data_IF_427525963711
#
_entry.id   IF_427525963711
#
_cell.length_a   1.000
_cell.length_b   1.000
_cell.length_c   1.000
_cell.angle_alpha   90.00
_cell.angle_beta   90.00
_cell.angle_gamma   90.00
#
_symmetry.space_group_name_H-M   'P 1'
#
loop_
_entity.id
_entity.type
_entity.pdbx_description
1 polymer ?
#
# COMPACT_ATOMS: atom_id res chain seq x y z
N UNK A 1 6.21 26.11 -22.17
CA UNK A 1 5.05 25.62 -23.60
C UNK A 1 6.09 24.39 -24.52
N UNK A 2 7.49 24.59 -24.41
CA UNK A 2 7.55 23.89 -25.41
C UNK A 2 7.32 21.67 -25.16
N UNK A 3 7.39 21.96 -23.77
CA UNK A 3 7.78 20.06 -23.30
C UNK A 3 6.26 19.55 -22.80
N UNK A 4 4.90 20.15 -23.39
CA UNK A 4 3.55 20.56 -23.35
C UNK A 4 3.02 18.89 -24.15
N UNK A 5 2.01 18.13 -23.38
CA UNK A 5 1.08 17.15 -24.18
C UNK A 5 0.61 18.01 -25.81
N UNK A 6 0.63 17.02 -27.06
CA UNK A 6 -0.19 18.14 -28.04
C UNK A 6 -0.88 18.82 -27.93
N UNK A 7 -2.25 17.80 -27.18
CA UNK A 7 -3.38 18.26 -26.67
C UNK A 7 -3.57 19.65 -25.81
N UNK A 8 -2.15 20.32 -25.54
CA UNK A 8 -1.88 21.21 -24.72
C UNK A 8 -0.90 22.26 -25.65
N UNK A 9 -0.79 22.04 -26.35
CA UNK A 9 -0.22 22.78 -28.02
C UNK A 9 1.50 22.54 -27.40
N UNK A 10 1.64 21.70 -27.24
CA UNK A 10 3.37 21.42 -27.05
C UNK A 10 3.98 20.60 -28.11
N UNK A 11 5.03 20.81 -28.18
CA UNK A 11 5.82 19.89 -29.54
C UNK A 11 6.12 18.15 -29.62
N UNK A 12 5.26 17.70 -28.38
CA UNK A 12 6.10 16.47 -28.11
C UNK A 12 7.34 16.51 -27.93
N UNK A 13 8.22 17.02 -27.77
CA UNK A 13 9.63 17.29 -27.41
C UNK A 13 10.06 16.29 -26.50
N UNK A 14 11.07 15.14 -26.33
CA UNK A 14 11.69 14.74 -25.25
C UNK A 14 11.94 15.26 -24.24
N UNK A 15 11.52 15.50 -22.74
CA UNK A 15 11.80 16.06 -22.15
C UNK A 15 13.03 15.05 -21.27
N UNK A 16 14.71 15.61 -21.97
CA UNK A 16 15.58 15.08 -21.53
C UNK A 16 16.35 14.78 -19.92
N UNK A 17 15.53 15.90 -19.30
CA UNK A 17 15.91 15.77 -17.85
C UNK A 17 14.81 14.89 -16.57
N UNK A 18 13.69 14.54 -17.41
CA UNK A 18 12.83 13.83 -16.81
C UNK A 18 13.23 11.84 -17.39
N UNK A 19 14.01 12.23 -18.67
CA UNK A 19 14.28 10.58 -19.10
C UNK A 19 15.44 10.09 -18.07
N UNK A 20 16.47 11.03 -18.01
CA UNK A 20 17.24 11.03 -17.25
C UNK A 20 17.49 10.20 -15.58
N UNK A 21 16.13 10.93 -15.26
CA UNK A 21 15.83 10.67 -13.75
C UNK A 21 15.23 9.46 -14.40
N UNK A 22 14.19 9.01 -15.15
CA UNK A 22 13.56 7.76 -15.00
C UNK A 22 14.68 6.92 -15.12
N UNK A 23 15.84 6.65 -15.82
CA UNK A 23 16.67 5.82 -16.17
C UNK A 23 17.51 5.96 -14.42
N UNK A 24 17.85 6.90 -13.75
CA UNK A 24 17.91 6.74 -12.46
C UNK A 24 16.96 5.70 -11.84
N UNK A 25 15.88 6.00 -11.80
CA UNK A 25 14.90 5.10 -11.34
C UNK A 25 15.09 4.01 -11.62
N UNK A 26 15.47 3.66 -12.67
CA UNK A 26 15.56 2.23 -13.71
C UNK A 26 16.64 1.20 -12.83
N UNK A 27 18.06 2.36 -12.99
CA UNK A 27 19.00 1.49 -11.83
C UNK A 27 18.76 1.61 -10.13
N UNK A 28 17.80 2.54 -9.96
CA UNK A 28 17.00 1.96 -8.38
C UNK A 28 16.89 0.96 -8.26
N UNK A 29 15.84 0.47 -8.96
CA UNK A 29 15.05 -0.59 -9.04
C UNK A 29 15.87 -1.86 -8.79
N UNK A 30 17.07 -1.45 -9.89
CA UNK A 30 18.35 -2.89 -9.93
C UNK A 30 18.56 -2.97 -8.08
N UNK A 31 18.86 -1.73 -7.78
CA UNK A 31 19.89 -1.32 -6.13
C UNK A 31 18.66 -2.15 -5.21
N UNK A 32 17.38 -2.15 -5.48
CA UNK A 32 16.64 -2.80 -4.37
C UNK A 32 15.84 -3.63 -4.40
N UNK A 33 15.70 -4.45 -5.73
CA UNK A 33 16.17 -5.52 -5.86
C UNK A 33 16.03 -7.13 -5.08
N UNK A 34 15.32 -8.09 -5.14
CA UNK A 34 15.56 -9.34 -4.46
C UNK A 34 16.87 -9.76 -4.19
N UNK A 35 17.76 -10.12 -3.30
CA UNK A 35 18.97 -10.55 -3.47
C UNK A 35 19.26 -11.53 -4.45
N UNK A 36 18.65 -12.12 -4.65
CA UNK A 36 18.39 -13.24 -5.97
C UNK A 36 18.71 -13.11 -7.23
N UNK A 37 17.73 -11.98 -7.49
CA UNK A 37 17.36 -11.19 -8.78
C UNK A 37 18.04 -9.51 -8.85
N UNK A 38 18.98 -9.08 -8.21
CA UNK A 38 19.72 -8.08 -7.63
C UNK A 38 20.83 -8.53 -8.84
N UNK A 39 21.22 -7.08 -9.66
CA UNK A 39 22.59 -7.33 -11.10
C UNK A 39 23.82 -7.36 -9.93
N UNK A 40 24.52 -7.94 -10.11
CA UNK A 40 26.18 -7.88 -9.58
C UNK A 40 26.72 -6.67 -9.19
N UNK A 41 26.60 -5.09 -9.67
CA UNK A 41 26.79 -4.01 -9.22
C UNK A 41 26.23 -3.38 -8.63
N UNK A 42 24.85 -4.33 -8.09
CA UNK A 42 23.87 -3.47 -7.15
C UNK A 42 24.18 -4.21 -5.35
N UNK A 43 25.17 -5.23 -5.32
CA UNK A 43 25.54 -5.87 -4.53
C UNK A 43 26.74 -4.82 -3.84
N UNK A 44 27.81 -4.63 -4.79
CA UNK A 44 28.77 -3.45 -4.55
C UNK A 44 28.68 -2.60 -4.39
N UNK A 45 27.15 -1.76 -4.58
CA UNK A 45 26.44 -0.54 -4.19
C UNK A 45 26.23 -0.62 -3.10
N UNK A 46 25.60 -1.32 -2.81
CA UNK A 46 24.75 -1.21 -1.62
C UNK A 46 26.19 -1.96 -0.13
N UNK A 47 27.29 -2.16 -0.61
CA UNK A 47 28.43 -2.25 0.37
C UNK A 47 28.81 -0.67 0.62
N UNK A 48 29.01 0.10 -0.53
CA UNK A 48 29.81 1.51 -0.47
C UNK A 48 28.67 2.08 0.32
N UNK A 49 27.85 2.01 0.24
CA UNK A 49 26.60 3.03 0.30
C UNK A 49 26.80 2.94 2.08
N UNK A 50 26.89 1.20 2.88
CA UNK A 50 27.32 1.07 3.77
C UNK A 50 28.09 1.70 4.75
N UNK A 51 29.64 1.69 3.30
CA UNK A 51 30.56 1.75 3.66
C UNK A 51 30.79 3.77 3.82
N UNK A 52 30.01 4.46 3.40
CA UNK A 52 29.80 5.82 3.15
C UNK A 52 28.91 6.22 4.16
N UNK A 53 28.41 5.53 4.99
CA UNK A 53 27.29 6.36 6.47
C UNK A 53 27.67 7.54 6.52
N UNK A 54 26.57 8.25 6.80
CA UNK A 54 26.68 9.57 7.61
C UNK A 54 27.57 9.26 9.12
N UNK A 55 28.26 10.37 10.21
CA UNK A 55 28.39 9.85 11.16
C UNK A 55 27.63 9.39 12.14
N UNK A 56 26.80 10.56 11.95
CA UNK A 56 25.68 10.74 13.11
C UNK A 56 24.12 9.55 12.23
N UNK A 57 23.52 9.18 12.94
CA UNK A 57 23.73 8.43 14.40
C UNK A 57 24.72 7.51 13.82
N UNK A 58 25.60 7.00 15.27
CA UNK A 58 26.55 5.94 14.97
C UNK A 58 26.12 4.57 14.85
N UNK A 59 26.02 4.41 13.95
CA UNK A 59 25.60 2.99 13.57
C UNK A 59 27.01 1.72 13.43
N UNK A 60 26.96 0.53 14.21
CA UNK A 60 27.46 -0.22 13.75
C UNK A 60 27.96 -1.34 12.54
N UNK A 61 28.89 -1.73 11.62
CA UNK A 61 29.28 -1.74 11.00
C UNK A 61 28.52 -3.45 9.99
N UNK A 62 28.54 -4.10 11.43
CA UNK A 62 27.35 -5.64 10.97
C UNK A 62 26.16 -4.83 10.71
N UNK A 63 25.70 -3.95 10.96
CA UNK A 63 23.97 -3.63 11.07
C UNK A 63 23.79 -2.87 9.50
N UNK A 64 24.27 -2.20 9.11
CA UNK A 64 24.48 -1.80 7.94
C UNK A 64 23.93 -2.39 6.89
N UNK A 65 22.77 -3.02 6.11
CA UNK A 65 22.35 -3.96 5.31
C UNK A 65 21.42 -3.20 4.43
N UNK A 66 20.71 -2.10 4.58
CA UNK A 66 19.96 -1.81 3.24
C UNK A 66 19.32 0.05 3.87
N UNK A 67 20.18 1.05 3.17
CA UNK A 67 19.69 2.26 3.66
C UNK A 67 18.72 2.68 3.28
N UNK A 68 17.90 1.64 2.64
CA UNK A 68 16.46 1.90 2.29
C UNK A 68 15.54 1.37 3.27
N UNK A 69 15.76 0.04 3.98
CA UNK A 69 14.98 -0.54 5.27
C UNK A 69 15.62 -0.12 6.51
N UNK A 70 16.31 0.60 6.59
CA UNK A 70 16.87 1.52 7.29
C UNK A 70 16.91 2.99 7.88
N UNK A 71 17.17 3.44 9.23
CA UNK A 71 17.19 5.18 9.26
C UNK A 71 18.38 5.85 9.14
N UNK A 72 19.22 4.90 9.41
CA UNK A 72 20.65 5.41 8.62
C UNK A 72 20.57 6.14 7.63
N UNK A 73 21.55 7.27 7.21
CA UNK A 73 21.70 7.79 5.86
C UNK A 73 22.87 7.73 5.09
N UNK A 74 23.31 7.37 4.05
CA UNK A 74 24.72 7.82 3.22
C UNK A 74 24.48 8.91 3.07
N UNK A 75 25.95 9.62 3.08
CA UNK A 75 26.65 10.86 3.07
C UNK A 75 27.32 10.68 1.33
N UNK A 76 26.69 12.05 0.50
CA UNK A 76 26.56 11.68 -0.74
C UNK A 76 28.24 12.53 -0.83
N UNK A 77 28.96 12.97 -0.40
CA UNK A 77 30.36 12.95 -0.83
C UNK A 77 31.49 12.60 -0.93
N UNK A 78 31.56 11.36 -0.47
CA UNK A 78 32.38 10.08 -1.16
C UNK A 78 31.74 9.06 -1.37
N UNK A 79 30.51 9.21 -1.90
CA UNK A 79 30.12 8.44 -2.98
C UNK A 79 30.14 8.66 -4.48
N UNK A 80 30.50 7.20 -5.16
CA UNK A 80 30.31 7.49 -6.41
C UNK A 80 29.07 8.62 -7.08
N UNK A 81 29.37 9.10 -8.30
CA UNK A 81 28.41 10.14 -9.11
C UNK A 81 27.24 9.63 -9.35
N UNK A 82 27.27 8.54 -10.12
CA UNK A 82 26.36 7.60 -10.46
C UNK A 82 25.31 7.40 -9.16
N UNK A 83 25.65 6.84 -8.08
CA UNK A 83 24.90 6.53 -6.23
C UNK A 83 24.20 8.11 -5.85
N UNK A 84 25.03 8.72 -6.03
CA UNK A 84 24.63 9.98 -5.62
C UNK A 84 23.65 10.48 -6.74
N UNK A 85 23.50 10.32 -8.15
CA UNK A 85 22.07 10.65 -8.60
C UNK A 85 21.30 9.85 -8.23
N UNK A 86 21.22 8.31 -8.35
CA UNK A 86 20.47 6.81 -7.75
C UNK A 86 19.45 8.35 -6.32
N UNK A 87 20.73 8.18 -5.32
CA UNK A 87 20.05 8.77 -4.04
C UNK A 87 19.38 10.45 -3.77
N UNK A 88 19.39 10.39 -5.24
CA UNK A 88 19.46 12.31 -4.97
C UNK A 88 18.05 11.83 -5.78
N UNK A 89 17.75 10.80 -6.52
CA UNK A 89 16.66 10.71 -7.59
C UNK A 89 15.06 10.11 -6.35
N UNK A 90 15.84 9.11 -5.74
CA UNK A 90 15.24 8.21 -4.82
C UNK A 90 14.56 9.41 -3.88
N UNK A 91 15.48 10.10 -3.46
CA UNK A 91 14.96 11.26 -2.55
C UNK A 91 13.96 12.19 -3.04
N UNK A 92 13.81 12.44 -4.36
CA UNK A 92 13.26 13.67 -5.39
C UNK A 92 11.78 13.26 -5.53
N UNK A 93 11.50 11.66 -5.34
CA UNK A 93 10.51 11.64 -5.77
C UNK A 93 10.07 10.38 -4.80
N UNK A 94 10.14 10.54 -3.52
CA UNK A 94 9.60 9.78 -2.06
C UNK A 94 9.83 8.49 -2.08
N UNK A 95 11.01 7.37 -2.51
CA UNK A 95 10.83 6.52 -2.76
C UNK A 95 10.84 5.71 -1.22
N UNK A 96 9.57 4.95 -1.13
CA UNK A 96 9.72 4.21 0.73
C UNK A 96 9.07 2.95 -0.03
N UNK A 97 8.99 2.23 1.61
CA UNK A 97 8.07 0.99 1.64
C UNK A 97 7.01 1.35 1.50
N UNK A 98 6.21 1.85 0.97
CA UNK A 98 4.92 2.47 0.69
C UNK A 98 3.58 1.07 0.53
N UNK A 99 3.08 0.21 2.21
CA UNK A 99 1.72 -0.68 1.75
C UNK A 99 1.22 -0.41 2.75
N UNK A 100 -0.19 -1.01 2.61
CA UNK A 100 -1.34 -1.01 3.56
C UNK A 100 -1.13 -1.67 5.54
N UNK A 101 -0.14 -2.97 4.67
CA UNK A 101 0.32 -3.75 5.55
C UNK A 101 1.44 -4.81 4.79
N UNK A 102 1.86 -5.75 5.44
CA UNK A 102 3.40 -6.56 5.19
C UNK A 102 2.53 -7.85 6.22
N UNK A 103 2.88 -8.97 5.21
CA UNK A 103 3.14 -10.23 5.66
C UNK A 103 3.53 -10.53 6.59
N UNK A 104 3.13 -11.55 7.50
CA UNK A 104 4.33 -12.30 8.59
C UNK A 104 5.56 -12.23 7.65
N UNK A 105 5.32 -12.89 6.85
CA UNK A 105 7.00 -13.43 6.68
C UNK A 105 8.01 -11.90 6.14
N UNK A 106 6.89 -11.32 5.45
CA UNK A 106 7.99 -10.25 4.98
C UNK A 106 8.28 -9.40 6.28
N UNK A 107 7.22 -8.91 7.34
CA UNK A 107 7.86 -8.25 8.66
C UNK A 107 9.29 -8.81 9.31
N UNK A 108 9.28 -10.11 8.96
CA UNK A 108 10.11 -10.97 9.79
C UNK A 108 11.59 -11.06 8.83
N UNK A 109 11.74 -10.70 7.62
CA UNK A 109 13.04 -9.94 6.64
C UNK A 109 13.44 -9.06 7.48
N UNK A 110 12.57 -7.98 7.60
CA UNK A 110 13.56 -6.49 8.13
C UNK A 110 14.68 -6.29 8.90
N UNK A 111 15.46 -5.52 9.18
CA UNK A 111 16.54 -5.15 9.86
C UNK A 111 16.09 -4.62 11.18
N UNK A 112 16.54 -5.05 12.02
CA UNK A 112 15.82 -4.99 13.78
C UNK A 112 16.76 -3.87 13.99
N UNK A 113 17.82 -3.22 13.75
CA UNK A 113 18.70 -2.52 14.04
C UNK A 113 18.64 -1.14 13.12
N UNK A 114 18.13 -0.03 13.76
CA UNK A 114 18.18 1.15 12.84
C UNK A 114 16.92 0.70 12.34
N UNK A 115 15.48 0.24 12.43
CA UNK A 115 14.52 -0.50 12.01
C UNK A 115 13.93 0.97 11.20
N UNK A 116 13.03 0.45 9.80
CA UNK A 116 12.73 1.90 9.14
C UNK A 116 11.67 2.20 9.73
N UNK A 117 10.51 1.50 10.51
CA UNK A 117 9.91 1.84 11.53
C UNK A 117 10.19 2.53 12.88
N UNK A 118 11.35 2.73 12.92
CA UNK A 118 12.05 2.35 14.41
C UNK A 118 10.95 3.71 14.63
N UNK A 119 10.78 4.30 16.18
CA UNK A 119 10.04 5.65 17.18
C UNK A 119 11.32 5.82 18.02
N UNK A 120 11.41 6.77 18.75
CA UNK A 120 12.16 7.13 19.30
C UNK A 120 12.57 6.41 20.41
N UNK A 121 11.70 5.33 21.05
CA UNK A 121 12.17 3.97 22.06
C UNK A 121 13.09 3.28 21.58
N UNK A 122 12.61 2.81 20.34
CA UNK A 122 13.11 1.82 19.56
C UNK A 122 14.84 2.16 19.10
N UNK A 123 14.79 3.79 18.97
CA UNK A 123 16.19 4.25 18.62
C UNK A 123 17.08 4.62 20.12
N UNK A 124 16.91 4.19 21.14
CA UNK A 124 17.17 4.53 21.81
C UNK A 124 17.80 2.67 22.15
N UNK A 125 17.71 2.03 21.74
CA UNK A 125 18.14 0.63 22.05
C UNK A 125 19.20 -0.11 21.10
N UNK A 126 18.96 0.70 19.76
CA UNK A 126 19.95 0.08 18.76
C UNK A 126 21.65 0.53 19.29
N UNK A 127 22.06 1.51 20.64
CA UNK A 127 23.12 1.67 21.04
C UNK A 127 23.11 1.15 22.65
N UNK A 128 22.18 0.68 22.88
CA UNK A 128 22.41 0.19 23.85
C UNK A 128 23.40 -0.97 24.88
N UNK A 129 23.75 -0.72 26.05
CA UNK A 129 25.14 -1.64 26.71
C UNK A 129 25.41 -3.16 25.97
N UNK A 130 24.38 -3.86 26.17
CA UNK A 130 24.09 -5.05 25.74
C UNK A 130 23.94 -5.39 24.21
N UNK A 131 23.40 -4.30 23.17
CA UNK A 131 23.00 -4.46 21.81
C UNK A 131 24.69 -4.94 21.09
N UNK A 132 25.89 -4.90 21.45
CA UNK A 132 27.22 -5.28 20.50
C UNK A 132 26.82 -7.16 21.10
N UNK A 133 26.29 -7.55 22.42
CA UNK A 133 26.23 -8.77 22.64
C UNK A 133 25.31 -9.36 21.86
N UNK A 134 24.48 -9.01 21.84
CA UNK A 134 22.84 -9.31 21.45
C UNK A 134 23.16 -9.56 19.52
N UNK A 135 24.18 -8.81 18.83
CA UNK A 135 24.18 -8.78 17.59
C UNK A 135 25.27 -9.56 17.06
N UNK A 136 26.62 -9.62 18.17
CA UNK A 136 28.40 -10.24 17.02
C UNK A 136 27.58 -11.59 18.26
N UNK A 137 27.50 -11.65 19.49
CA UNK A 137 27.48 -12.63 19.99
C UNK A 137 26.42 -13.90 19.78
N UNK A 138 25.10 -13.35 19.57
CA UNK A 138 23.72 -13.90 19.28
C UNK A 138 23.30 -13.87 17.84
N UNK A 139 24.00 -13.36 17.22
CA UNK A 139 23.45 -12.88 15.74
C UNK A 139 22.41 -12.77 15.52
N UNK A 140 21.53 -11.77 16.48
CA UNK A 140 20.08 -11.26 15.99
C UNK A 140 20.31 -9.86 14.93
N UNK A 141 20.05 -10.02 14.07
CA UNK A 141 20.43 -8.91 12.98
C UNK A 141 19.01 -8.55 12.02
N UNK A 142 17.96 -9.23 11.99
CA UNK A 142 16.77 -9.66 11.77
C UNK A 142 15.48 -9.57 12.66
N UNK A 143 14.49 -9.10 12.34
CA UNK A 143 13.02 -9.17 13.40
C UNK A 143 13.15 -10.70 13.59
N UNK A 144 13.06 -11.89 12.31
CA UNK A 144 13.12 -13.21 12.55
C UNK A 144 14.27 -13.87 13.39
N UNK A 145 15.40 -13.49 13.59
CA UNK A 145 16.51 -13.60 14.99
C UNK A 145 16.08 -13.34 15.90
N UNK A 146 15.65 -12.18 16.37
CA UNK A 146 14.69 -11.63 17.08
C UNK A 146 14.09 -12.48 17.66
N UNK A 147 12.69 -12.58 16.85
CA UNK A 147 11.65 -13.13 17.22
C UNK A 147 12.13 -14.97 17.95
N UNK A 148 12.96 -15.42 16.93
CA UNK A 148 13.83 -16.79 17.72
C UNK A 148 14.38 -16.88 18.48
N UNK A 149 15.01 -16.04 18.88
CA UNK A 149 16.14 -15.64 20.07
C UNK A 149 14.78 -15.49 21.31
N UNK A 150 13.54 -15.17 21.22
CA UNK A 150 12.65 -14.64 22.23
C UNK A 150 11.90 -15.80 22.65
N UNK A 151 11.96 -16.61 21.90
CA UNK A 151 11.20 -18.15 21.42
C UNK A 151 12.06 -18.73 22.26
N UNK A 152 13.46 -19.20 22.47
CA UNK A 152 13.82 -20.17 22.91
C UNK A 152 13.97 -19.87 24.40
N UNK A 153 13.80 -19.05 24.74
CA UNK A 153 13.91 -18.60 26.64
C UNK A 153 12.46 -18.73 26.94
N UNK A 154 11.49 -19.54 26.98
CA UNK A 154 10.80 -19.99 27.32
C UNK A 154 10.36 -20.26 28.77
N UNK A 155 11.19 -20.80 28.81
CA UNK A 155 11.66 -21.14 30.31
C UNK A 155 12.54 -20.61 31.00
N UNK A 156 13.05 -19.18 30.49
CA UNK A 156 14.28 -18.63 31.04
C UNK A 156 13.55 -18.15 32.51
N UNK A 157 14.73 -17.83 33.86
CA UNK A 157 14.46 -17.39 34.63
C UNK A 157 15.04 -15.76 34.83
N UNK A 158 14.06 -14.61 34.93
CA UNK A 158 15.12 -13.40 34.92
C UNK A 158 15.97 -13.07 35.95
N UNK A 159 17.16 -13.99 36.41
CA UNK A 159 18.08 -13.73 37.27
C UNK A 159 19.48 -14.19 36.51
N UNK A 160 20.59 -13.69 36.97
CA UNK A 160 22.27 -13.72 36.49
C UNK A 160 22.83 -15.40 35.84
N UNK A 161 22.05 -16.34 37.11
CA UNK A 161 22.65 -17.43 37.13
C UNK A 161 21.36 -18.59 36.70
N UNK A 162 20.36 -18.15 35.87
CA UNK A 162 19.78 -18.83 34.84
C UNK A 162 20.87 -20.34 34.22
N UNK A 163 19.39 -21.31 34.59
CA UNK A 163 20.34 -22.82 34.55
C UNK A 163 19.78 -23.41 33.05
N UNK A 164 19.06 -22.23 32.52
CA UNK A 164 18.44 -23.11 31.36
C UNK A 164 19.41 -23.20 30.30
N UNK A 165 19.18 -24.37 29.21
CA UNK A 165 19.91 -24.72 28.22
C UNK A 165 20.76 -23.83 27.40
N UNK A 166 19.92 -22.76 26.98
CA UNK A 166 20.38 -21.48 26.19
C UNK A 166 21.16 -20.89 27.24
N UNK A 167 21.25 -20.54 28.60
CA UNK A 167 21.83 -19.54 29.11
C UNK A 167 23.12 -20.32 29.56
N UNK A 168 23.30 -21.54 29.38
CA UNK A 168 25.06 -22.42 29.80
C UNK A 168 25.13 -22.35 28.51
N UNK A 169 24.68 -22.38 27.27
CA UNK A 169 25.23 -22.47 25.81
C UNK A 169 25.70 -20.92 25.76
N UNK A 170 24.71 -20.30 25.67
CA UNK A 170 25.51 -18.69 26.25
C UNK A 170 26.30 -18.01 26.72
N UNK A 171 26.66 -18.70 27.48
CA UNK A 171 27.66 -18.10 28.87
C UNK A 171 29.15 -19.25 27.94
N UNK A 172 28.99 -20.55 27.66
CA UNK A 172 30.58 -21.27 27.31
C UNK A 172 30.69 -21.39 25.80
N UNK A 173 29.53 -20.71 25.13
CA UNK A 173 29.94 -21.28 23.73
C UNK A 173 29.66 -19.60 22.75
N UNK A 174 29.20 -18.90 23.16
CA UNK A 174 28.87 -17.42 22.76
C UNK A 174 29.90 -16.50 23.17
N UNK A 175 30.17 -16.79 24.52
CA UNK A 175 31.04 -15.47 25.36
C UNK A 175 30.40 -14.79 25.90
N UNK A 176 28.59 -14.78 26.29
CA UNK A 176 28.10 -14.34 26.66
C UNK A 176 27.93 -14.21 28.37
N UNK A 177 28.57 -13.15 29.06
CA UNK A 177 28.59 -13.12 30.16
C UNK A 177 26.88 -12.68 31.30
N UNK A 178 26.34 -12.35 30.43
CA UNK A 178 25.09 -11.66 31.20
C UNK A 178 24.05 -12.07 30.16
N UNK A 179 23.37 -13.46 29.54
CA UNK A 179 22.29 -14.02 28.70
C UNK A 179 21.05 -13.41 29.15
N UNK A 180 20.67 -13.10 30.36
CA UNK A 180 18.93 -12.32 30.95
C UNK A 180 19.11 -11.37 30.74
N UNK A 181 20.39 -10.52 30.42
CA UNK A 181 20.06 -9.00 29.89
C UNK A 181 20.22 -8.95 28.36
N UNK A 182 20.46 -9.61 27.71
CA UNK A 182 20.68 -9.56 26.21
C UNK A 182 19.40 -10.49 25.71
N UNK A 183 18.18 -11.19 26.99
CA UNK A 183 16.88 -11.71 26.53
C UNK A 183 16.31 -10.40 26.86
N UNK A 184 16.04 -9.77 27.90
CA UNK A 184 15.92 -8.42 28.50
C UNK A 184 15.83 -7.20 27.41
N UNK A 185 16.61 -6.92 26.31
CA UNK A 185 16.91 -6.43 25.59
C UNK A 185 15.75 -6.75 24.90
N UNK A 186 16.12 -7.92 24.11
CA UNK A 186 15.88 -8.45 22.83
C UNK A 186 14.52 -8.26 23.43
N UNK A 187 13.34 -9.01 24.18
CA UNK A 187 11.68 -8.39 24.61
C UNK A 187 11.38 -7.02 24.44
N UNK A 188 12.51 -5.99 24.81
CA UNK A 188 12.04 -5.04 24.75
C UNK A 188 11.88 -4.59 23.46
N UNK A 189 13.10 -4.66 22.81
CA UNK A 189 13.26 -4.61 21.17
C UNK A 189 11.99 -4.78 20.16
N UNK A 190 11.47 -6.27 20.99
CA UNK A 190 9.92 -6.92 20.00
C UNK A 190 9.13 -5.83 20.92
N UNK A 191 8.75 -5.54 21.92
CA UNK A 191 7.73 -5.13 22.55
C UNK A 191 7.80 -3.55 21.63
N UNK A 192 8.86 -2.76 21.48
CA UNK A 192 8.70 -1.40 20.86
C UNK A 192 8.64 -1.50 19.59
N UNK A 193 8.45 -2.58 18.65
CA UNK A 193 8.34 -2.49 17.24
C UNK A 193 6.75 -1.88 17.12
N UNK A 194 6.07 -1.18 16.52
CA UNK A 194 5.37 -1.04 15.85
C UNK A 194 4.55 -1.68 15.12
N UNK A 195 3.08 -1.46 15.31
CA UNK A 195 2.28 -2.95 14.94
C UNK A 195 1.98 -2.95 13.17
N UNK A 196 2.29 -2.23 12.88
CA UNK A 196 2.82 -2.43 11.03
C UNK A 196 4.25 -2.91 10.77
N UNK A 197 4.93 -3.18 11.67
CA UNK A 197 6.30 -3.99 11.47
C UNK A 197 6.33 -4.67 12.15
N UNK A 198 5.47 -5.43 13.20
CA UNK A 198 5.52 -6.34 14.22
C UNK A 198 5.04 -7.87 13.61
N UNK A 199 6.00 -9.03 13.26
CA UNK A 199 4.98 -9.97 12.98
C UNK A 199 4.05 -10.79 13.90
N UNK A 200 4.36 -9.84 14.76
CA UNK A 200 3.13 -10.70 16.12
C UNK A 200 2.00 -9.95 16.28
N UNK A 201 1.57 -8.64 14.99
CA UNK A 201 0.51 -7.90 14.59
C UNK A 201 0.22 -8.79 13.43
N UNK A 202 -0.66 -9.92 13.18
CA UNK A 202 -1.27 -10.56 12.04
C UNK A 202 -2.63 -10.06 11.85
N UNK A 203 -3.03 -8.96 11.15
CA UNK A 203 -4.22 -8.89 10.18
C UNK A 203 -4.90 -10.66 10.08
N UNK A 204 -5.61 -10.67 10.39
CA UNK A 204 -6.54 -11.57 9.44
C UNK A 204 -7.42 -11.17 8.80
N UNK A 205 -7.28 -10.95 7.53
CA UNK A 205 -8.68 -10.71 6.27
C UNK A 205 -8.76 -12.59 6.05
N UNK A 206 -9.96 -12.05 5.77
CA UNK A 206 -10.82 -13.59 4.60
C UNK A 206 -9.63 -13.35 3.58
N UNK A 207 -8.65 -14.52 3.44
CA UNK A 207 -8.16 -14.72 2.50
C UNK A 207 -9.00 -15.06 1.10
N UNK A 208 -9.10 -14.07 -0.10
CA UNK A 208 -9.68 -14.71 -1.31
C UNK A 208 -9.53 -15.86 -1.35
N UNK A 209 -10.04 -16.99 -1.87
CA UNK A 209 -9.81 -18.43 -2.57
C UNK A 209 -9.64 -18.08 -3.94
N UNK A 210 -10.25 -17.00 -4.64
CA UNK A 210 -10.73 -17.31 -6.41
C UNK A 210 -9.62 -16.30 -6.59
N UNK A 211 -9.21 -17.39 -7.74
CA UNK A 211 -7.86 -17.22 -8.72
C UNK A 211 -8.71 -16.13 -9.86
N UNK A 212 -7.73 -15.10 -10.11
CA UNK A 212 -8.03 -14.47 -11.29
C UNK A 212 -8.78 -15.05 -12.66
N UNK A 213 -8.36 -16.55 -12.95
CA UNK A 213 -9.36 -16.94 -14.01
C UNK A 213 -10.91 -17.24 -13.69
N UNK A 214 -10.54 -17.37 -12.49
CA UNK A 214 -11.80 -17.69 -11.75
C UNK A 214 -12.50 -16.37 -12.00
N UNK A 215 -12.51 -15.44 -11.54
CA UNK A 215 -13.13 -14.60 -11.60
C UNK A 215 -13.36 -13.19 -12.98
N UNK A 216 -12.61 -13.98 -13.88
CA UNK A 216 -12.94 -13.32 -15.37
C UNK A 216 -13.91 -13.90 -15.93
N UNK A 217 -14.09 -15.58 -15.65
CA UNK A 217 -15.07 -16.36 -15.85
C UNK A 217 -16.53 -15.68 -15.28
N UNK A 218 -16.66 -15.35 -13.81
CA UNK A 218 -17.90 -14.97 -13.14
C UNK A 218 -18.06 -13.46 -13.95
N UNK A 219 -16.86 -12.77 -14.22
CA UNK A 219 -17.65 -11.29 -14.93
C UNK A 219 -17.99 -11.69 -16.77
N UNK A 220 -17.27 -12.71 -17.48
CA UNK A 220 -17.91 -13.13 -18.14
C UNK A 220 -19.55 -13.71 -18.48
N UNK A 221 -19.52 -14.11 -17.30
CA UNK A 221 -20.68 -14.78 -16.88
C UNK A 221 -21.78 -14.26 -16.03
N UNK A 222 -21.36 -12.47 -15.96
CA UNK A 222 -22.63 -11.92 -15.14
C UNK A 222 -22.71 -11.90 -13.71
N UNK A 223 -21.95 -12.62 -13.01
CA UNK A 223 -21.65 -13.48 -11.83
C UNK A 223 -21.18 -12.19 -10.51
N UNK A 224 -21.88 -12.75 -9.63
CA UNK A 224 -21.01 -11.55 -8.58
C UNK A 224 -19.44 -12.33 -7.86
N UNK A 225 -18.59 -11.20 -8.16
CA UNK A 225 -16.67 -11.41 -8.07
C UNK A 225 -17.19 -10.55 -6.95
N UNK A 226 -16.57 -10.98 -5.39
CA UNK A 226 -16.03 -10.70 -4.32
C UNK A 226 -14.98 -9.40 -4.46
N UNK A 227 -14.70 -8.58 -4.25
CA UNK A 227 -13.95 -7.16 -3.84
C UNK A 227 -12.68 -8.09 -2.98
N UNK A 228 -11.09 -7.58 -3.60
CA UNK A 228 -10.52 -8.24 -2.57
C UNK A 228 -10.23 -6.72 -1.87
N UNK A 229 -10.28 -6.82 -0.72
CA UNK A 229 -10.26 -5.47 0.52
C UNK A 229 -8.28 -6.00 0.55
N UNK A 230 -7.82 -6.87 0.49
CA UNK A 230 -6.30 -7.13 0.90
C UNK A 230 -5.48 -5.85 0.21
N UNK A 231 -4.70 -5.34 1.36
CA UNK A 231 -3.62 -4.11 1.16
C UNK A 231 -2.37 -5.35 1.60
N UNK A 232 -2.17 -6.32 1.81
CA UNK A 232 -1.14 -6.72 2.16
C UNK A 232 -0.26 -7.44 1.27
N UNK A 233 1.38 -6.60 1.14
CA UNK A 233 2.90 -7.10 0.34
C UNK A 233 3.01 -8.31 0.80
N UNK A 234 3.02 -9.42 -0.28
CA UNK A 234 3.91 -10.74 0.25
C UNK A 234 5.05 -10.34 -0.07
N UNK A 235 5.65 -11.20 0.07
CA UNK A 235 7.31 -11.23 -0.02
C UNK A 235 7.99 -11.35 -1.36
N UNK A 236 9.07 -10.75 -2.01
CA UNK A 236 10.14 -10.48 -1.55
C UNK A 236 9.53 -8.89 -0.89
N UNK A 237 10.31 -8.32 0.45
CA UNK A 237 9.89 -7.31 0.77
C UNK A 237 10.25 -5.77 -0.14
N UNK A 238 11.02 -5.80 -0.90
CA UNK A 238 11.50 -5.29 -2.00
C UNK A 238 10.17 -5.19 -2.94
N UNK A 239 8.85 -5.99 -3.10
CA UNK A 239 8.02 -5.78 -3.84
C UNK A 239 6.98 -4.15 -3.06
N UNK A 240 7.53 -4.05 -1.75
CA UNK A 240 6.72 -3.20 -1.17
C UNK A 240 7.45 -1.76 -1.25
N UNK A 241 8.52 -1.54 -2.17
CA UNK A 241 8.63 -0.22 -2.74
C UNK A 241 8.62 0.54 -3.40
N UNK A 242 8.12 1.57 -3.37
CA UNK A 242 7.21 2.69 -4.44
C UNK A 242 7.67 3.31 -4.43
N UNK A 243 7.76 4.41 -5.41
CA UNK A 243 8.20 5.40 -6.06
C UNK A 243 6.86 6.44 -5.92
N UNK A 244 7.07 7.71 -5.80
CA UNK A 244 5.80 8.95 -5.64
C UNK A 244 5.00 8.70 -5.02
N UNK A 245 5.06 8.41 -3.96
CA UNK A 245 4.35 8.23 -2.71
C UNK A 245 3.90 9.29 -2.06
N UNK A 246 2.54 9.45 -1.83
CA UNK A 246 2.08 10.34 -0.84
C UNK A 246 2.01 10.50 0.53
N UNK A 247 2.50 9.31 0.74
CA UNK A 247 3.51 9.26 2.14
C UNK A 247 4.29 9.85 2.61
N UNK A 248 3.76 10.92 3.91
CA UNK A 248 5.39 11.78 4.71
C UNK A 248 6.04 10.45 5.72
N UNK A 249 4.75 10.43 6.14
CA UNK A 249 5.65 9.64 7.24
C UNK A 249 4.92 8.00 6.99
N UNK A 250 5.56 6.99 7.52
CA UNK A 250 5.14 5.52 8.14
C UNK A 250 4.35 5.36 8.85
N UNK A 251 3.28 5.24 8.36
CA UNK A 251 2.09 4.71 9.54
C UNK A 251 2.53 4.11 10.57
N UNK A 252 2.45 3.97 11.94
CA UNK A 252 2.78 3.13 13.46
C UNK A 252 1.78 1.97 13.11
N UNK A 253 0.21 2.26 12.76
CA UNK A 253 -0.70 1.03 12.46
C UNK A 253 -0.56 0.49 10.92
N UNK A 254 -0.85 -0.91 10.76
CA UNK A 254 -1.61 -1.26 9.48
C UNK A 254 -2.99 -1.14 8.86
N UNK A 255 -3.53 -1.15 7.60
CA UNK A 255 -4.45 -0.83 7.86
C UNK A 255 -5.71 -1.57 7.95
N UNK A 256 -5.79 -1.41 9.02
CA UNK A 256 -6.65 -2.27 9.95
C UNK A 256 -8.42 -1.81 9.55
N UNK A 257 -9.25 -2.74 9.36
CA UNK A 257 -10.67 -2.83 9.25
C UNK A 257 -11.11 -2.98 10.62
N UNK A 258 -11.95 -2.32 11.18
CA UNK A 258 -12.52 -2.16 12.55
C UNK A 258 -13.46 -3.28 12.43
N UNK A 259 -13.40 -3.62 14.07
CA UNK A 259 -13.90 -5.26 14.17
C UNK A 259 -15.51 -4.94 13.56
N UNK A 260 -16.34 -5.89 12.92
CA UNK A 260 -18.10 -5.73 13.51
C UNK A 260 -17.95 -5.25 14.43
N UNK A 261 -19.39 -4.53 15.04
CA UNK A 261 -19.95 -3.91 16.09
C UNK A 261 -19.96 -5.40 16.69
N UNK A 262 -20.42 -5.41 18.10
CA UNK A 262 -20.26 -6.73 18.77
C UNK A 262 -22.00 -6.97 18.28
N UNK A 263 -23.05 -6.05 18.35
CA UNK A 263 -24.46 -6.33 18.51
C UNK A 263 -24.95 -5.61 17.54
N UNK A 264 -25.22 -6.11 16.51
CA UNK A 264 -26.22 -6.13 15.12
C UNK A 264 -26.64 -6.79 14.47
N UNK A 265 -27.57 -7.04 13.59
CA UNK A 265 -28.29 -7.62 12.66
C UNK A 265 -27.07 -7.16 11.47
N UNK A 266 -26.74 -8.27 10.70
CA UNK A 266 -25.83 -7.82 9.27
C UNK A 266 -27.11 -8.11 8.55
N UNK A 267 -26.94 -7.10 8.04
CA UNK A 267 -28.10 -6.72 6.58
C UNK A 267 -27.36 -6.70 5.29
N UNK A 268 -27.93 -7.12 3.57
CA UNK A 268 -27.45 -6.99 2.90
C UNK A 268 -28.32 -5.50 2.04
N UNK A 269 -27.05 -4.80 1.74
CA UNK A 269 -27.87 -3.86 0.87
C UNK A 269 -27.03 -4.26 -0.60
N UNK A 270 -28.41 -3.70 -1.72
CA UNK A 270 -27.94 -4.01 -3.04
C UNK A 270 -28.59 -3.36 -3.89
N UNK A 271 -27.53 -2.57 -4.48
CA UNK A 271 -27.76 -1.22 -5.47
C UNK A 271 -27.26 -1.47 -6.75
N UNK A 272 -28.30 -0.98 -7.58
CA UNK A 272 -28.03 -1.07 -8.95
C UNK A 272 -27.72 0.39 -9.55
N UNK A 273 -26.10 0.75 -10.64
CA UNK A 273 -25.48 1.18 -10.72
C UNK A 273 -25.08 1.95 -11.73
N UNK A 274 -25.49 3.12 -12.06
CA UNK A 274 -25.50 3.79 -13.73
C UNK A 274 -25.04 4.58 -13.67
N UNK A 275 -23.75 5.17 -14.37
CA UNK A 275 -23.05 6.83 -14.71
C UNK A 275 -23.85 6.94 -15.97
N UNK A 276 -24.12 8.30 -15.98
CA UNK A 276 -24.74 9.35 -17.58
C UNK A 276 -24.15 10.50 -17.68
N UNK A 277 -23.83 10.80 -18.81
CA UNK A 277 -23.18 12.34 -18.82
C UNK A 277 -23.70 12.73 -20.71
N UNK A 278 -23.46 14.36 -20.45
CA UNK A 278 -23.80 14.67 -21.83
C UNK A 278 -22.37 15.78 -21.78
N UNK A 279 -22.27 16.09 -23.18
CA UNK A 279 -21.50 17.19 -23.36
C UNK A 279 -22.13 18.36 -23.77
N UNK A 280 -22.24 19.67 -22.71
CA UNK A 280 -22.57 20.76 -22.93
C UNK A 280 -22.51 21.60 -24.29
N UNK A 281 -22.85 22.99 -24.07
CA UNK A 281 -22.59 24.19 -25.12
C UNK A 281 -21.34 24.48 -25.41
N UNK A 282 -20.55 24.35 -24.05
CA UNK A 282 -18.77 24.69 -24.47
C UNK A 282 -18.07 23.64 -24.45
N UNK A 283 -18.67 22.44 -24.53
CA UNK A 283 -17.68 21.06 -25.16
C UNK A 283 -17.20 20.54 -23.77
N UNK A 284 -17.54 20.97 -22.79
CA UNK A 284 -17.57 20.60 -21.34
C UNK A 284 -18.24 19.08 -20.81
N UNK A 285 -17.96 18.12 -20.71
CA UNK A 285 -18.69 16.94 -19.82
C UNK A 285 -19.36 17.12 -18.56
N UNK A 286 -20.48 17.20 -19.03
CA UNK A 286 -21.48 17.13 -17.65
C UNK A 286 -21.89 15.38 -17.50
N UNK A 287 -21.67 15.12 -15.94
CA UNK A 287 -21.68 13.64 -15.37
C UNK A 287 -22.91 13.59 -14.40
N UNK A 288 -23.17 12.41 -14.50
CA UNK A 288 -24.36 12.67 -13.59
C UNK A 288 -24.16 10.65 -13.09
N UNK A 289 -24.67 10.31 -11.58
CA UNK A 289 -24.75 8.93 -11.04
C UNK A 289 -25.84 8.84 -10.88
N UNK A 290 -26.33 7.86 -10.75
CA UNK A 290 -27.45 7.31 -10.20
C UNK A 290 -27.33 6.07 -9.30
N UNK A 291 -28.06 5.76 -8.02
CA UNK A 291 -27.99 4.37 -7.53
C UNK A 291 -29.45 4.43 -7.07
N UNK A 292 -30.45 3.00 -7.54
CA UNK A 292 -31.35 2.57 -7.31
C UNK A 292 -31.02 1.16 -5.93
N UNK A 293 -31.45 1.84 -5.24
CA UNK A 293 -31.72 0.88 -3.75
C UNK A 293 -32.27 -0.37 -3.50
N UNK A 294 -32.56 -1.61 -3.33
CA UNK A 294 -33.73 -2.17 -3.42
C UNK A 294 -34.06 -2.66 -2.02
N UNK A 295 -33.70 -2.40 -0.95
CA UNK A 295 -34.25 -2.42 0.34
C UNK A 295 -35.67 -1.07 0.49
N UNK A 296 -36.90 -1.53 0.97
CA UNK A 296 -37.25 -0.78 1.02
C UNK A 296 -37.42 0.45 1.92
N UNK A 297 -36.21 0.77 2.82
CA UNK A 297 -35.83 1.74 3.62
C UNK A 297 -34.95 2.20 3.19
N UNK A 298 -34.43 1.89 2.17
CA UNK A 298 -32.92 2.66 2.16
C UNK A 298 -33.21 3.79 0.78
N UNK A 299 -32.98 5.11 0.86
CA UNK A 299 -33.02 6.02 -0.09
C UNK A 299 -32.00 5.96 -1.31
N UNK A 300 -32.45 6.19 -2.15
CA UNK A 300 -32.21 6.45 -4.23
C UNK A 300 -31.23 7.27 -3.73
N UNK A 301 -30.08 6.89 -4.71
CA UNK A 301 -29.42 8.15 -4.51
C UNK A 301 -29.03 8.84 -6.29
N UNK A 302 -29.39 10.26 -6.21
CA UNK A 302 -28.78 10.62 -7.06
C UNK A 302 -27.58 11.69 -7.21
N UNK A 303 -26.43 11.69 -7.89
CA UNK A 303 -25.52 12.94 -7.97
C UNK A 303 -25.38 13.15 -9.14
N UNK A 304 -24.42 14.51 -9.10
CA UNK A 304 -24.25 15.49 -9.65
C UNK A 304 -22.76 15.81 -10.08
N UNK A 305 -22.02 15.49 -10.95
CA UNK A 305 -20.46 15.41 -10.74
C UNK A 305 -19.54 16.88 -11.16
N UNK A 306 -18.73 17.24 -9.71
CA UNK A 306 -18.15 18.23 -10.30
C UNK A 306 -17.47 18.51 -11.22
N UNK A 307 -17.18 19.45 -12.05
CA UNK A 307 -16.76 19.46 -13.58
C UNK A 307 -15.33 19.01 -13.99
N UNK A 308 -14.63 19.40 -12.61
CA UNK A 308 -13.00 19.34 -13.11
C UNK A 308 -13.02 17.40 -12.70
N UNK A 309 -14.26 16.92 -11.79
CA UNK A 309 -13.83 15.44 -11.77
C UNK A 309 -14.66 14.85 -13.03
N UNK A 310 -15.64 15.46 -14.01
CA UNK A 310 -16.33 14.61 -14.77
C UNK A 310 -15.43 14.28 -15.84
N UNK A 311 -15.73 12.84 -15.93
CA UNK A 311 -15.29 11.71 -17.25
C UNK A 311 -16.89 11.35 -17.63
N UNK A 312 -16.64 10.50 -18.68
CA UNK A 312 -17.42 9.46 -19.37
C UNK A 312 -18.11 8.51 -17.95
N UNK A 313 -17.27 8.10 -17.18
CA UNK A 313 -17.36 6.94 -15.85
C UNK A 313 -17.64 8.57 -15.04
N UNK A 314 -17.30 8.92 -14.54
CA UNK A 314 -17.25 9.91 -13.09
C UNK A 314 -18.09 9.48 -12.23
N UNK A 315 -19.29 9.73 -13.03
CA UNK A 315 -20.79 9.46 -12.44
C UNK A 315 -21.13 8.65 -11.50
N UNK A 316 -21.07 6.93 -12.34
CA UNK A 316 -21.10 6.08 -11.52
C UNK A 316 -20.33 5.61 -10.52
N UNK A 317 -18.34 5.97 -10.67
CA UNK A 317 -17.20 5.76 -9.57
C UNK A 317 -18.28 6.69 -8.17
N UNK A 318 -18.34 7.89 -8.31
CA UNK A 318 -18.73 8.66 -7.24
C UNK A 318 -19.91 8.26 -7.03
N UNK A 319 -20.99 7.62 -7.56
CA UNK A 319 -22.21 7.14 -6.87
C UNK A 319 -22.06 5.83 -5.67
N UNK A 320 -20.89 5.01 -6.46
CA UNK A 320 -20.85 3.83 -5.95
C UNK A 320 -19.92 4.37 -4.52
N UNK A 321 -18.61 5.18 -4.72
CA UNK A 321 -18.12 5.96 -3.81
C UNK A 321 -18.92 6.43 -2.70
N UNK A 322 -19.73 7.30 -3.04
CA UNK A 322 -20.89 7.95 -1.59
C UNK A 322 -21.87 6.68 -1.12
N UNK A 323 -22.21 5.93 -1.81
CA UNK A 323 -22.75 4.39 -1.33
C UNK A 323 -22.15 3.70 -0.17
N UNK A 324 -20.92 3.40 -0.92
CA UNK A 324 -19.76 2.59 -0.11
C UNK A 324 -19.55 3.43 1.45
N UNK A 325 -19.68 4.99 1.57
CA UNK A 325 -19.10 5.70 2.43
C UNK A 325 -20.45 5.76 3.49
N UNK A 326 -22.09 5.61 2.95
CA UNK A 326 -22.71 6.05 3.31
C UNK A 326 -23.63 4.85 4.12
N UNK A 327 -23.42 3.39 3.61
CA UNK A 327 -23.50 2.15 3.88
C UNK A 327 -22.63 1.98 5.00
N UNK A 328 -23.28 1.21 6.22
CA UNK A 328 -22.67 0.74 7.33
C UNK A 328 -21.84 -0.78 7.17
N UNK A 329 -19.87 0.32 7.28
CA UNK A 329 -19.35 -0.79 7.10
C UNK A 329 -18.92 -2.30 7.71
N UNK A 330 -20.06 -2.57 8.36
CA UNK A 330 -20.36 -4.17 8.52
C UNK A 330 -21.54 -4.72 8.06
N UNK A 331 -22.50 -4.40 6.81
CA UNK A 331 -23.27 -4.39 6.46
C UNK A 331 -22.54 -5.30 5.09
N UNK A 332 -23.00 -6.72 4.55
CA UNK A 332 -23.05 -6.88 3.06
C UNK A 332 -23.45 -6.38 2.15
N UNK A 333 -22.52 -5.29 0.75
CA UNK A 333 -23.24 -4.41 -0.06
C UNK A 333 -22.71 -5.53 -1.10
N UNK A 334 -24.03 -5.23 -2.13
CA UNK A 334 -24.09 -5.97 -3.23
C UNK A 334 -24.54 -4.68 -4.32
N UNK A 335 -23.14 -4.43 -5.18
CA UNK A 335 -22.94 -3.04 -6.12
C UNK A 335 -23.20 -4.30 -7.83
N UNK A 336 -24.43 -3.74 -8.32
CA UNK A 336 -24.70 -4.45 -9.65
C UNK A 336 -24.38 -2.78 -10.53
N UNK A 337 -23.43 -3.03 -11.22
CA UNK A 337 -22.59 -1.77 -12.35
C UNK A 337 -22.93 -1.89 -13.48
N UNK A 338 -23.36 -1.07 -14.25
CA UNK A 338 -23.43 -0.61 -15.79
C UNK A 338 -21.87 -0.68 -16.29
N UNK A 339 -21.39 -0.42 -15.63
CA UNK A 339 -20.09 -0.64 -16.79
C UNK A 339 -19.13 -1.67 -16.17
N UNK A 340 -19.05 -2.20 -17.30
CA UNK A 340 -17.90 -3.66 -17.10
C UNK A 340 -16.66 -3.31 -16.40
N UNK A 341 -16.09 -2.28 -17.02
CA UNK A 341 -14.62 -2.06 -17.20
C UNK A 341 -14.34 -1.54 -15.38
N UNK A 342 -15.43 -0.50 -15.10
CA UNK A 342 -15.30 -0.19 -13.60
C UNK A 342 -15.55 -1.90 -12.91
N UNK A 343 -16.18 -2.63 -12.84
CA UNK A 343 -16.24 -4.06 -12.63
C UNK A 343 -14.96 -4.84 -12.19
N UNK A 344 -14.54 -5.21 -13.79
CA UNK A 344 -13.04 -5.39 -14.15
C UNK A 344 -11.85 -4.61 -13.05
N UNK A 345 -11.85 -3.22 -13.17
CA UNK A 345 -10.93 -2.60 -12.58
C UNK A 345 -11.24 -2.54 -11.29
N UNK A 346 -12.24 -2.86 -10.09
CA UNK A 346 -12.14 -3.15 -8.94
C UNK A 346 -12.11 -4.82 -8.86
N UNK A 347 -11.63 -5.55 -9.12
CA UNK A 347 -11.69 -7.09 -9.20
C UNK A 347 -10.68 -7.60 -9.73
N UNK A 348 -10.29 -7.57 -10.89
CA UNK A 348 -9.48 -8.55 -12.04
C UNK A 348 -8.17 -7.46 -12.06
N UNK A 349 -8.24 -6.22 -12.61
CA UNK A 349 -7.13 -5.45 -12.74
C UNK A 349 -6.62 -4.79 -11.49
N UNK A 350 -7.67 -4.90 -10.30
CA UNK A 350 -7.20 -4.07 -9.23
C UNK A 350 -5.99 -3.87 -8.44
N UNK A 351 -5.47 -4.93 -8.42
CA UNK A 351 -3.50 -4.98 -8.27
C UNK A 351 -2.39 -4.40 -9.55
N UNK A 352 -3.16 -4.98 -10.72
CA UNK A 352 -2.38 -4.24 -11.65
C UNK A 352 -2.34 -2.46 -11.35
N UNK A 353 -3.60 -2.17 -11.27
CA UNK A 353 -3.68 -0.47 -11.17
C UNK A 353 -3.12 -0.12 -9.96
N UNK A 354 -2.81 -0.68 -8.41
CA UNK A 354 -2.20 -0.80 -7.23
C UNK A 354 -0.46 -0.86 -7.95
N UNK A 355 -0.49 -1.69 -8.65
CA UNK A 355 1.13 -1.84 -8.81
C UNK A 355 1.90 -0.56 -9.72
N UNK A 356 1.43 0.09 -10.36
CA UNK A 356 1.44 1.02 -11.29
C UNK A 356 1.05 2.59 -10.68
N UNK A 357 0.76 2.70 -9.27
CA UNK A 357 0.23 3.90 -8.74
C UNK A 357 -0.75 4.14 -9.72
N UNK A 358 -1.60 3.74 -10.45
CA UNK A 358 -3.04 4.42 -11.37
C UNK A 358 -2.04 5.47 -11.79
N UNK A 359 -1.12 5.83 -12.51
CA UNK A 359 -0.31 6.58 -13.20
C UNK A 359 -1.29 6.56 -14.83
N UNK A 360 -1.87 5.71 -15.44
CA UNK A 360 -2.14 5.21 -16.24
C UNK A 360 -3.75 4.81 -16.57
N UNK A 361 -4.07 5.11 -15.65
CA UNK A 361 -5.82 5.07 -15.12
C UNK A 361 -6.58 6.31 -15.44
N UNK A 362 -7.61 6.35 -16.52
CA UNK A 362 -8.23 7.83 -17.09
C UNK A 362 -8.36 8.31 -15.29
N UNK A 363 -9.51 7.66 -15.00
CA UNK A 363 -10.38 7.99 -13.83
C UNK A 363 -9.14 7.62 -12.43
N UNK A 364 -8.35 7.54 -12.49
CA UNK A 364 -7.19 7.32 -11.42
C UNK A 364 -7.31 8.27 -10.11
N UNK A 365 -7.98 9.65 -10.20
CA UNK A 365 -8.54 10.77 -9.31
C UNK A 365 -9.48 10.01 -8.33
N UNK A 366 -10.74 9.55 -8.86
CA UNK A 366 -11.70 9.08 -8.42
C UNK A 366 -12.05 7.67 -7.88
N UNK A 367 -11.07 6.98 -8.59
CA UNK A 367 -10.76 4.97 -8.55
C UNK A 367 -10.02 5.20 -7.21
N UNK A 368 -8.71 5.90 -6.83
CA UNK A 368 -8.06 5.81 -5.68
C UNK A 368 -8.92 6.04 -4.15
N UNK A 369 -10.15 6.94 -3.88
CA UNK A 369 -10.74 7.22 -2.71
C UNK A 369 -12.25 6.08 -2.81
N UNK A 370 -12.33 5.55 -4.00
CA UNK A 370 -13.23 4.36 -4.00
C UNK A 370 -12.82 3.07 -3.53
N UNK A 371 -11.42 2.67 -4.03
CA UNK A 371 -10.66 1.59 -3.37
C UNK A 371 -10.66 1.72 -2.16
N UNK A 372 -9.73 3.22 -1.10
CA UNK A 372 -9.43 3.20 -0.30
C UNK A 372 -10.90 2.85 0.61
N UNK A 373 -12.00 3.23 0.41
CA UNK A 373 -13.27 3.65 0.90
C UNK A 373 -13.94 1.55 0.84
N UNK A 374 -13.43 1.30 -0.09
CA UNK A 374 -13.92 -0.68 0.06
C UNK A 374 -13.06 -0.71 0.88
N UNK A 375 -11.50 -0.92 0.62
CA UNK A 375 -10.67 -1.42 1.71
C UNK A 375 -11.30 -1.53 3.01
N UNK A 376 -11.24 -0.22 3.71
CA UNK A 376 -11.71 -0.02 5.05
C UNK A 376 -13.33 -0.46 5.29
N UNK A 377 -14.07 -1.28 4.44
CA UNK A 377 -14.97 -2.05 4.97
C UNK A 377 -14.56 -3.53 5.86
N UNK A 378 -15.69 -3.66 6.75
CA UNK A 378 -14.99 -5.11 7.52
C UNK A 378 -16.10 -5.95 6.63
N UNK A 379 -17.74 -5.57 6.40
CA UNK A 379 -18.23 -7.17 5.78
C UNK A 379 -17.92 -7.25 4.03
N UNK A 380 -18.19 -8.46 3.88
CA UNK A 380 -18.11 -7.92 2.16
C UNK A 380 -18.49 -7.32 1.41
N UNK A 381 -17.66 -7.05 0.32
CA UNK A 381 -18.26 -6.42 -1.33
C UNK A 381 -18.28 -7.23 -2.36
N UNK A 382 -19.53 -7.18 -2.99
CA UNK A 382 -19.27 -8.03 -4.17
C UNK A 382 -20.14 -7.23 -5.29
N UNK A 383 -19.26 -7.27 -6.83
CA UNK A 383 -19.60 -6.45 -7.63
C UNK A 383 -19.97 -7.10 -8.69
N UNK A 384 -20.44 -6.90 -9.41
CA UNK A 384 -21.68 -7.84 -10.67
C UNK A 384 -21.77 -6.64 -11.69
N UNK A 385 -21.61 -7.16 -13.37
CA UNK A 385 -22.39 -6.35 -14.23
C UNK A 385 -23.78 -6.58 -13.95
N UNK A 386 -24.59 -5.63 -14.55
CA UNK A 386 -25.54 -5.89 -15.26
C UNK A 386 -25.71 -7.38 -16.28
N UNK A 387 -26.78 -8.19 -15.42
CA UNK A 387 -27.38 -9.13 -16.45
C UNK A 387 -28.76 -9.40 -16.72
N UNK A 388 -29.60 -9.95 -17.40
CA UNK A 388 -30.39 -10.23 -18.05
C UNK A 388 -31.29 -10.73 -16.63
N UNK A 389 -30.83 -11.14 -15.22
CA UNK A 389 -31.67 -11.38 -14.21
C UNK A 389 -32.05 -10.44 -13.53
N UNK A 390 -30.55 -8.74 -13.48
CA UNK A 390 -30.86 -7.36 -13.40
C UNK A 390 -32.53 -7.06 -13.13
N UNK A 391 -32.98 -6.56 -12.36
CA UNK A 391 -34.65 -5.98 -12.79
C UNK A 391 -34.81 -4.77 -13.80
N UNK A 392 -35.63 -5.37 -15.04
CA UNK A 392 -35.73 -4.14 -16.01
C UNK A 392 -35.82 -2.83 -15.78
N UNK A 393 -37.32 -2.52 -14.03
CA UNK A 393 -37.38 -0.99 -14.03
C UNK A 393 -36.45 -0.69 -12.76
N UNK A 394 -35.56 -1.59 -12.51
CA UNK A 394 -34.73 -0.86 -11.37
C UNK A 394 -33.32 -0.20 -12.16
N UNK A 395 -33.36 -0.79 -13.12
CA UNK A 395 -32.09 0.25 -14.61
C UNK A 395 -32.24 1.24 -14.68
N UNK A 396 -33.71 0.85 -15.00
CA UNK A 396 -34.50 2.21 -15.40
C UNK A 396 -34.42 3.81 -14.49
N UNK A 397 -34.71 2.95 -13.25
CA UNK A 397 -34.71 3.47 -12.23
C UNK A 397 -33.47 4.42 -11.58
N UNK A 398 -32.34 3.65 -12.18
CA UNK A 398 -30.64 4.07 -11.87
C UNK A 398 -30.53 4.93 -12.91
N UNK A 399 -30.81 4.59 -13.87
CA UNK A 399 -30.68 5.17 -15.14
C UNK A 399 -31.63 7.06 -15.70
N UNK A 400 -32.50 6.54 -14.26
CA UNK A 400 -33.62 7.93 -14.65
C UNK A 400 -32.16 8.55 -13.40
N UNK A 401 -32.15 8.30 -11.98
CA UNK A 401 -31.63 8.82 -11.19
C UNK A 401 -30.08 9.77 -11.83
N UNK A 402 -29.70 8.93 -12.40
CA UNK A 402 -28.04 9.43 -13.54
C UNK A 402 -28.12 10.38 -14.19
N UNK A 403 -29.61 10.85 -14.45
CA UNK A 403 -29.93 11.87 -15.49
C UNK A 403 -30.29 12.74 -15.30
N UNK A 404 -30.99 12.76 -13.74
CA UNK A 404 -31.46 13.63 -13.01
C UNK A 404 -30.04 14.43 -11.86
N UNK A 405 -29.41 13.54 -12.04
CA UNK A 405 -28.09 14.20 -11.63
C UNK A 405 -27.60 14.83 -12.85
N UNK A 406 -27.49 14.73 -14.18
CA UNK A 406 -26.54 16.06 -14.29
C UNK A 406 -27.52 17.23 -14.49
N UNK A 407 -28.84 16.86 -14.53
CA UNK A 407 -29.51 18.66 -14.84
C UNK A 407 -29.69 19.07 -13.45
N UNK A 408 -29.46 18.68 -12.04
CA UNK A 408 -29.12 19.10 -10.99
C UNK A 408 -28.59 20.93 -11.09
N UNK A 409 -28.94 21.52 -10.40
CA UNK A 409 -28.38 22.90 -10.19
C UNK A 409 -26.49 23.13 -10.36
N UNK A 410 -26.53 22.73 -8.98
CA UNK A 410 -25.13 22.31 -8.50
C UNK A 410 -24.59 21.00 -8.37
N UNK A 411 -23.61 20.86 -8.46
CA UNK A 411 -22.93 19.65 -8.49
C UNK A 411 -22.60 19.07 -6.78
N UNK A 412 -22.32 17.94 -6.36
CA UNK A 412 -22.85 17.12 -5.31
C UNK A 412 -21.62 17.03 -4.95
N UNK A 413 -20.64 17.69 -3.69
CA UNK A 413 -19.55 17.20 -3.02
C UNK A 413 -19.41 15.86 -2.91
N UNK A 414 -18.41 15.50 -3.54
CA UNK A 414 -17.70 14.18 -3.61
C UNK A 414 -16.46 14.10 -2.56
N UNK A 415 -17.03 13.14 -1.42
CA UNK A 415 -16.06 13.27 -0.18
C UNK A 415 -14.91 12.42 -1.09
N UNK A 416 -13.62 12.88 -1.39
CA UNK A 416 -12.49 12.65 -2.16
C UNK A 416 -11.30 12.00 -0.93
N UNK A 417 -11.41 12.05 0.50
CA UNK A 417 -10.96 11.74 1.30
C UNK A 417 -10.42 10.16 1.13
N UNK A 418 -9.04 10.18 1.71
CA UNK A 418 -8.68 8.87 2.24
C UNK A 418 -7.69 8.44 3.08
N UNK A 419 -8.11 8.21 4.00
CA UNK A 419 -7.72 7.77 5.64
C UNK A 419 -5.91 7.10 5.14
N UNK A 420 -5.44 7.96 5.74
CA UNK A 420 -3.71 7.64 5.83
C UNK A 420 -2.99 6.15 5.69
N UNK A 421 -3.97 5.65 6.49
CA UNK A 421 -3.53 3.91 6.76
C UNK A 421 -4.04 3.39 5.21
N UNK A 422 -4.88 3.65 4.63
CA UNK A 422 -5.44 3.46 3.42
C UNK A 422 -4.72 4.31 2.45
N UNK A 423 -4.01 4.98 2.24
CA UNK A 423 -3.43 5.94 1.31
C UNK A 423 -1.32 5.25 0.78
N UNK A 424 -1.52 4.31 0.42
CA UNK A 424 -0.34 3.37 -0.10
C UNK A 424 -0.06 3.67 -1.22
N UNK A 425 -0.52 4.75 -2.25
CA UNK A 425 -0.42 5.03 -3.64
C UNK A 425 1.25 5.17 -3.75
N UNK A 426 1.08 4.61 -5.19
CA UNK A 426 2.85 5.13 -5.84
C UNK A 426 3.00 3.64 -6.83
N UNK A 427 3.78 3.92 -7.80
CA UNK A 427 3.78 2.96 -8.52
C UNK A 427 5.36 2.32 -7.71
N UNK A 428 4.82 0.96 -7.64
CA UNK A 428 5.49 -0.14 -7.11
C UNK A 428 7.20 -0.31 -8.15
N UNK A 429 8.38 0.05 -7.85
CA UNK A 429 9.74 0.02 -8.32
C UNK A 429 9.73 -1.01 -8.89
N UNK A 430 9.52 -2.47 -8.20
CA UNK A 430 9.35 -3.61 -9.33
C UNK A 430 8.97 -3.63 -10.49
N UNK A 431 7.54 -2.89 -10.06
CA UNK A 431 6.61 -2.94 -11.89
C UNK A 431 6.91 -2.08 -12.61
N UNK A 432 7.87 -0.99 -11.84
CA UNK A 432 8.28 0.41 -12.93
C UNK A 432 9.06 0.16 -14.11
N UNK A 433 8.62 0.63 -15.39
CA UNK A 433 9.39 0.38 -16.40
C UNK A 433 9.86 1.83 -16.55
N UNK A 434 11.00 1.86 -17.71
CA UNK A 434 11.47 3.18 -18.00
C UNK A 434 10.50 4.11 -18.23
N UNK A 435 9.69 3.65 -19.28
CA UNK A 435 8.26 4.77 -19.75
C UNK A 435 7.17 5.38 -18.50
N UNK A 436 6.86 4.03 -17.67
CA UNK A 436 6.54 4.19 -16.14
C UNK A 436 6.60 5.35 -15.17
N UNK A 437 7.91 5.16 -15.09
CA UNK A 437 8.61 6.15 -14.38
C UNK A 437 8.89 7.89 -15.04
N UNK A 438 9.30 7.35 -16.54
CA UNK A 438 8.70 9.07 -16.97
C UNK A 438 7.85 9.76 -17.10
N UNK A 439 6.90 8.65 -17.06
CA UNK A 439 5.51 9.39 -17.18
C UNK A 439 4.72 9.71 -15.55
N UNK A 440 5.42 9.37 -14.61
CA UNK A 440 5.24 9.39 -13.53
C UNK A 440 6.40 11.29 -12.59
N UNK A 441 7.03 11.15 -14.03
CA UNK A 441 7.96 12.28 -13.38
C UNK A 441 7.03 13.92 -14.42
N UNK A 442 6.79 13.67 -15.34
CA UNK A 442 6.07 14.77 -16.14
C UNK A 442 4.69 15.18 -15.37
#
# INVERSE_FOLDING_TARGET
MMEAAPAKGGRNLLNLKARNEAIELTRLKGLVAPPDARPQWAHFALALLATHRKPSPAVDERTRINPFLQTWETTTRKTPSTLKRILKVAKKYNVKLATGDLSTEAKRQLPIWFHIGATNELNKLNNHFYAPCLRDNHGVITVDHLMKFTSLHATHQKWASCTCDDCVNARNNLSCAKPFKCFQLAANLLKCLPPQWNPGNTLQYPTMTTTTDERREALHKREKILFDPSATTSPPIENAFSVFSSIGSYPPEPAHRGPPPPDRTHKEVIAITCGEYRIDDDGDIVAGGGARLTNENEQDLSLKVEEHLATRNSGEILVITKLVKCTPKHHTLNLIAKTEQLVKDLTIDLQKWDHIGWLEHEDAEIMKPLVAALRERSAPTYLARWSSSTSKTDKEAATTLAKQGIIKDHADKADMTIKPEFNFNGLRIAHGTQCLFYKGIL
#
